data_IF_462740296323
#
_entry.id   IF_462740296323
#
_cell.length_a   1.000
_cell.length_b   1.000
_cell.length_c   1.000
_cell.angle_alpha   90.00
_cell.angle_beta   90.00
_cell.angle_gamma   90.00
#
_symmetry.space_group_name_H-M   'P 1'
#
loop_
_entity.id
_entity.type
_entity.pdbx_description
1 polymer ?
#
# COMPACT_ATOMS: atom_id res chain seq x y z
N UNK A 1 46.80 -54.80 4.21
CA UNK A 1 45.51 -53.87 5.16
C UNK A 1 45.20 -52.68 3.85
N UNK A 2 43.95 -52.74 3.92
CA UNK A 2 43.47 -51.62 2.63
C UNK A 2 44.21 -50.93 1.64
N UNK A 3 44.05 -51.11 0.16
CA UNK A 3 43.98 -50.22 -0.72
C UNK A 3 42.75 -49.14 -0.96
N UNK A 4 43.24 -47.66 -1.82
CA UNK A 4 42.71 -47.43 -2.95
C UNK A 4 43.34 -46.11 -3.50
N UNK A 5 43.56 -45.80 -4.19
CA UNK A 5 43.85 -44.85 -5.28
C UNK A 5 42.80 -44.76 -6.79
N UNK A 6 43.47 -43.79 -7.73
CA UNK A 6 43.68 -42.36 -7.34
C UNK A 6 42.50 -41.47 -8.72
N UNK A 7 43.10 -40.15 -8.67
CA UNK A 7 43.08 -39.15 -9.81
C UNK A 7 41.83 -38.86 -10.39
N UNK A 8 41.23 -37.33 -10.41
CA UNK A 8 39.84 -37.14 -11.43
C UNK A 8 40.51 -35.21 -11.41
N UNK A 9 40.78 -34.90 -12.94
CA UNK A 9 40.62 -33.97 -13.01
C UNK A 9 39.71 -33.02 -13.15
N UNK A 10 39.36 -31.17 -13.20
CA UNK A 10 38.81 -31.15 -13.76
C UNK A 10 37.50 -29.99 -12.87
N UNK A 11 36.98 -28.97 -12.86
CA UNK A 11 38.14 -27.20 -13.76
C UNK A 11 36.74 -26.60 -13.17
N UNK A 12 37.41 -25.38 -13.29
CA UNK A 12 36.45 -23.78 -13.37
C UNK A 12 35.40 -23.86 -11.82
N UNK A 13 35.53 -22.59 -11.88
CA UNK A 13 34.63 -21.98 -11.05
C UNK A 13 34.83 -20.57 -10.20
N UNK A 14 35.37 -19.56 -11.03
CA UNK A 14 35.63 -17.98 -9.98
C UNK A 14 34.27 -17.58 -9.51
N UNK A 15 34.26 -17.29 -8.86
CA UNK A 15 32.91 -16.27 -7.96
C UNK A 15 33.07 -15.34 -6.97
N UNK A 16 33.31 -14.37 -8.27
CA UNK A 16 33.42 -13.03 -7.71
C UNK A 16 32.52 -12.87 -6.75
N UNK A 17 31.79 -12.30 -5.40
CA UNK A 17 30.90 -12.08 -5.10
C UNK A 17 30.91 -10.57 -5.01
N UNK A 18 31.04 -9.71 -5.50
CA UNK A 18 30.89 -7.94 -5.81
C UNK A 18 29.91 -7.88 -5.60
N UNK A 19 29.69 -7.08 -4.17
CA UNK A 19 28.16 -6.94 -3.83
C UNK A 19 28.49 -4.72 -4.56
N UNK A 20 28.11 -4.91 -6.04
CA UNK A 20 27.97 -3.62 -6.36
C UNK A 20 27.08 -3.17 -5.79
N UNK A 21 26.91 -2.24 -4.45
CA UNK A 21 26.05 -1.02 -4.30
C UNK A 21 25.25 -0.85 -5.04
N UNK A 22 24.07 -0.84 -4.83
CA UNK A 22 22.74 -0.53 -5.97
C UNK A 22 22.66 1.27 -6.11
N UNK A 23 23.47 1.74 -7.30
CA UNK A 23 23.58 3.03 -7.25
C UNK A 23 22.69 3.99 -7.44
N UNK A 24 21.62 4.68 -6.24
CA UNK A 24 21.58 5.60 -6.03
C UNK A 24 20.91 6.41 -7.24
N UNK A 25 20.50 5.70 -8.78
CA UNK A 25 19.95 6.67 -9.67
C UNK A 25 20.17 7.88 -9.07
N UNK A 26 20.37 8.95 -9.16
CA UNK A 26 20.17 10.39 -8.86
C UNK A 26 19.22 10.56 -10.44
N UNK A 27 18.40 11.53 -10.21
CA UNK A 27 17.55 12.23 -11.15
C UNK A 27 18.07 12.80 -11.92
N UNK A 28 18.16 13.03 -13.46
CA UNK A 28 18.36 13.41 -14.45
C UNK A 28 18.02 14.72 -14.00
N UNK A 29 18.75 15.87 -14.17
CA UNK A 29 18.17 17.03 -13.55
C UNK A 29 17.64 17.76 -12.35
N UNK A 30 17.64 16.70 -11.62
CA UNK A 30 17.51 17.46 -9.93
C UNK A 30 16.09 17.46 -9.78
N UNK A 31 15.24 16.56 -10.75
CA UNK A 31 13.90 16.77 -10.06
C UNK A 31 13.61 15.11 -10.02
N UNK A 32 12.59 15.09 -9.04
CA UNK A 32 11.83 13.70 -8.81
C UNK A 32 10.60 13.73 -9.69
N UNK A 33 10.07 11.92 -9.19
CA UNK A 33 9.21 11.52 -10.41
C UNK A 33 8.05 12.28 -10.74
N UNK A 34 7.70 13.53 -9.93
CA UNK A 34 6.41 14.49 -9.79
C UNK A 34 6.89 15.38 -10.64
N UNK A 35 8.31 15.97 -10.84
CA UNK A 35 8.56 17.17 -11.32
C UNK A 35 9.10 18.29 -10.60
N UNK A 36 9.11 17.56 -9.44
CA UNK A 36 9.37 18.92 -8.00
C UNK A 36 11.13 18.86 -7.60
N UNK A 37 11.42 18.87 -7.48
CA UNK A 37 13.21 19.07 -6.85
C UNK A 37 13.31 18.26 -6.19
N UNK A 38 14.64 17.36 -6.18
CA UNK A 38 14.80 16.39 -5.04
C UNK A 38 15.03 16.82 -4.09
N UNK A 39 14.68 15.75 -3.02
CA UNK A 39 14.16 16.07 -1.91
C UNK A 39 13.08 16.37 -1.67
N UNK A 40 12.30 16.70 -2.11
CA UNK A 40 10.46 17.25 -2.41
C UNK A 40 9.90 15.65 -2.27
N UNK A 41 8.69 15.42 -1.13
CA UNK A 41 7.97 14.12 -1.26
C UNK A 41 6.72 14.98 -0.56
N UNK A 42 5.87 13.74 -0.99
CA UNK A 42 4.55 13.85 -0.99
C UNK A 42 4.28 13.27 0.84
N UNK A 43 4.15 14.25 1.52
CA UNK A 43 3.87 13.55 2.84
C UNK A 43 2.60 14.67 3.48
N UNK A 44 1.39 13.96 2.71
CA UNK A 44 0.03 14.69 3.47
C UNK A 44 -0.09 14.62 4.19
N UNK A 45 -1.07 15.20 5.30
CA UNK A 45 -1.89 15.36 6.57
C UNK A 45 -3.25 14.25 6.25
N UNK A 46 -4.07 13.68 7.15
CA UNK A 46 -5.00 13.13 7.07
C UNK A 46 -6.10 13.75 6.40
N UNK A 47 -6.17 15.42 6.71
CA UNK A 47 -7.04 15.96 5.49
C UNK A 47 -6.87 16.60 4.12
N UNK A 48 -5.41 16.44 3.80
CA UNK A 48 -5.25 16.57 2.72
C UNK A 48 -5.41 15.84 1.81
N UNK A 49 -5.41 14.44 2.26
CA UNK A 49 -5.52 13.03 1.65
C UNK A 49 -7.40 12.92 1.42
N UNK A 50 -8.10 13.55 2.47
CA UNK A 50 -9.28 13.84 1.87
C UNK A 50 -9.73 14.78 1.32
N UNK A 51 -8.85 15.53 1.09
CA UNK A 51 -9.18 16.77 -0.13
C UNK A 51 -9.33 16.16 -1.25
N UNK A 52 -8.02 15.65 -1.56
CA UNK A 52 -7.34 14.72 -2.90
C UNK A 52 -8.52 13.91 -3.08
N UNK A 53 -8.96 12.75 -1.76
CA UNK A 53 -9.99 11.60 -1.95
C UNK A 53 -11.23 12.60 -2.97
N UNK A 54 -11.81 13.76 -2.03
CA UNK A 54 -13.21 14.46 -2.62
C UNK A 54 -12.74 14.88 -4.50
N UNK A 55 -11.58 15.14 -4.29
CA UNK A 55 -10.57 16.21 -5.94
C UNK A 55 -11.29 15.15 -6.76
N UNK A 56 -10.90 13.37 -6.58
CA UNK A 56 -10.48 12.32 -7.65
C UNK A 56 -12.20 12.15 -7.82
N UNK A 57 -13.25 11.78 -6.59
CA UNK A 57 -14.75 11.55 -6.61
C UNK A 57 -15.62 12.62 -7.32
N UNK A 58 -14.80 13.73 -7.50
CA UNK A 58 -15.80 14.94 -8.01
C UNK A 58 -15.44 15.23 -9.47
N UNK A 59 -14.34 14.92 -9.47
CA UNK A 59 -13.48 14.85 -11.32
C UNK A 59 -13.26 13.84 -12.03
N UNK A 60 -13.17 12.91 -11.41
CA UNK A 60 -13.06 11.18 -11.66
C UNK A 60 -11.17 11.55 -12.13
N UNK A 61 -10.48 12.51 -11.90
CA UNK A 61 -8.78 12.82 -12.07
C UNK A 61 -8.27 13.73 -10.72
N UNK A 62 -6.78 13.44 -10.92
CA UNK A 62 -6.42 14.77 -9.79
C UNK A 62 -5.42 15.84 -11.17
N UNK A 63 -5.21 17.03 -10.66
CA UNK A 63 -4.51 17.77 -11.79
C UNK A 63 -3.37 17.23 -11.33
N UNK A 64 -2.37 17.63 -12.53
CA UNK A 64 -1.24 18.11 -12.87
C UNK A 64 -0.58 16.55 -11.98
N UNK A 65 1.02 16.94 -11.56
CA UNK A 65 1.71 16.20 -11.22
C UNK A 65 1.11 15.13 -9.55
N UNK A 66 0.47 15.28 -9.60
CA UNK A 66 -0.25 14.98 -8.12
C UNK A 66 -1.26 13.34 -8.84
N UNK A 67 -1.70 13.59 -9.92
CA UNK A 67 -2.41 12.06 -10.15
C UNK A 67 -1.09 11.24 -10.34
N UNK A 68 0.18 11.25 -10.67
CA UNK A 68 1.27 10.38 -10.58
C UNK A 68 1.85 9.79 -9.19
N UNK A 69 1.08 10.48 -8.23
CA UNK A 69 1.63 9.83 -7.10
C UNK A 69 0.73 8.74 -6.59
N UNK A 70 -0.34 8.66 -7.23
CA UNK A 70 -1.39 7.47 -6.65
C UNK A 70 -1.76 6.85 -7.75
N UNK A 71 -1.21 5.25 -7.61
CA UNK A 71 -1.22 4.24 -8.37
C UNK A 71 -3.02 3.50 -8.15
N UNK A 72 -3.39 2.74 -9.35
CA UNK A 72 -4.62 2.30 -9.25
C UNK A 72 -5.18 0.85 -9.10
N UNK A 73 -5.41 0.32 -8.43
CA UNK A 73 -5.03 -0.78 -7.86
C UNK A 73 -6.15 -1.52 -7.00
N UNK A 74 -6.51 -2.85 -7.28
CA UNK A 74 -7.28 -3.55 -6.30
C UNK A 74 -6.84 -4.62 -5.37
N UNK A 75 -6.05 -3.55 -4.12
CA UNK A 75 -5.22 -4.02 -3.50
C UNK A 75 -5.68 -5.31 -2.96
N UNK A 76 -7.10 -5.52 -2.62
CA UNK A 76 -7.01 -7.30 -1.65
C UNK A 76 -6.40 -8.30 -2.60
N UNK A 77 -6.54 -7.78 -4.17
CA UNK A 77 -6.19 -9.27 -4.78
C UNK A 77 -4.40 -9.34 -4.36
N UNK A 78 -4.02 -9.18 -3.51
CA UNK A 78 -2.38 -8.59 -3.79
C UNK A 78 -1.98 -8.84 -2.12
N UNK A 79 -0.68 -9.97 -2.16
CA UNK A 79 -0.14 -9.84 -0.90
C UNK A 79 0.60 -8.43 -0.66
N UNK A 80 0.77 -8.07 0.87
CA UNK A 80 1.84 -7.15 0.96
C UNK A 80 2.92 -6.62 0.63
N UNK A 81 4.09 -7.76 0.29
CA UNK A 81 5.00 -7.55 0.01
C UNK A 81 4.95 -8.03 -1.86
N UNK A 82 4.24 -8.53 -1.85
CA UNK A 82 4.24 -8.12 -3.50
C UNK A 82 4.29 -6.75 -4.02
N UNK A 83 3.19 -6.12 -3.92
CA UNK A 83 2.29 -5.16 -3.88
C UNK A 83 3.47 -3.76 -3.32
N UNK A 84 4.51 -4.15 -2.47
CA UNK A 84 5.34 -3.23 -2.34
C UNK A 84 6.88 -2.99 -2.83
N UNK A 85 7.23 -4.82 -3.52
CA UNK A 85 7.63 -5.00 -4.85
C UNK A 85 7.54 -4.42 -6.25
N UNK A 86 6.22 -4.03 -6.39
CA UNK A 86 5.81 -4.08 -7.78
C UNK A 86 5.90 -2.30 -7.74
N UNK A 87 5.59 -1.51 -6.54
CA UNK A 87 5.52 -0.27 -6.37
C UNK A 87 6.69 0.38 -5.63
N UNK A 88 7.83 0.04 -5.23
CA UNK A 88 9.18 0.45 -4.44
C UNK A 88 9.48 1.63 -4.94
N UNK A 89 9.68 2.20 -6.33
CA UNK A 89 10.14 3.39 -7.18
C UNK A 89 9.03 4.11 -6.92
N UNK A 90 7.80 4.41 -6.07
CA UNK A 90 6.82 5.30 -6.04
C UNK A 90 7.01 5.11 -4.61
N UNK A 91 7.63 4.87 -3.38
CA UNK A 91 7.96 4.86 -1.98
C UNK A 91 8.39 6.37 -1.79
N UNK A 92 7.32 7.00 -1.44
CA UNK A 92 7.79 8.18 -0.37
C UNK A 92 7.52 7.82 0.85
N UNK A 93 8.79 8.60 1.87
CA UNK A 93 8.70 8.69 2.97
C UNK A 93 8.14 7.38 4.16
N UNK A 94 8.11 6.18 3.31
CA UNK A 94 7.69 5.10 3.69
C UNK A 94 6.63 4.21 3.52
N UNK A 95 5.91 4.97 2.64
CA UNK A 95 4.56 5.19 2.13
C UNK A 95 4.37 4.99 0.20
N UNK A 96 3.39 3.97 0.18
CA UNK A 96 2.78 3.77 -1.59
C UNK A 96 1.08 3.89 -1.13
N UNK A 97 1.06 5.18 -2.35
CA UNK A 97 -0.23 5.44 -2.37
C UNK A 97 -1.26 4.82 -3.41
N UNK A 98 -2.26 4.33 -2.93
CA UNK A 98 -3.41 4.23 -4.00
C UNK A 98 -4.94 4.31 -4.02
N UNK A 99 -5.67 4.16 -5.20
CA UNK A 99 -6.94 4.62 -4.95
C UNK A 99 -7.15 2.74 -5.39
N UNK A 100 -8.40 2.92 -4.77
CA UNK A 100 -8.81 1.02 -4.53
C UNK A 100 -10.30 1.18 -4.30
N UNK A 101 -10.74 0.32 -5.48
CA UNK A 101 -12.38 -0.13 -4.87
C UNK A 101 -12.52 -0.74 -3.56
N UNK A 102 -13.66 -0.22 -2.67
CA UNK A 102 -14.11 -0.72 -1.74
C UNK A 102 -14.81 -2.40 -2.07
N UNK A 103 -14.30 -2.82 -1.78
CA UNK A 103 -14.61 -4.32 -1.79
C UNK A 103 -16.18 -4.98 -0.71
N UNK A 104 -17.00 -5.19 -1.04
CA UNK A 104 -17.65 -5.58 0.83
C UNK A 104 -17.53 -7.53 0.37
N UNK A 105 -17.75 -8.14 1.45
CA UNK A 105 -18.11 -9.55 1.37
C UNK A 105 -19.74 -9.55 1.31
N UNK A 106 -19.97 -10.50 0.33
CA UNK A 106 -21.86 -10.67 -0.27
C UNK A 106 -22.28 -11.61 1.19
N UNK A 107 -21.63 -12.08 1.63
CA UNK A 107 -22.25 -13.34 2.92
C UNK A 107 -22.75 -13.08 4.25
N UNK A 108 -22.57 -11.72 4.13
CA UNK A 108 -22.93 -10.94 5.67
C UNK A 108 -24.39 -10.16 5.61
N UNK A 109 -25.74 -11.09 5.48
CA UNK A 109 -26.57 -10.59 5.06
C UNK A 109 -26.73 -8.76 5.05
N UNK A 110 -27.95 -8.10 5.48
CA UNK A 110 -28.13 -6.77 5.09
C UNK A 110 -26.77 -5.72 5.60
N UNK A 111 -26.10 -6.59 6.42
CA UNK A 111 -24.72 -5.67 6.52
C UNK A 111 -23.76 -5.52 5.60
N UNK A 112 -23.60 -4.88 4.78
CA UNK A 112 -22.25 -4.80 4.07
C UNK A 112 -20.94 -4.46 4.80
N UNK A 113 -20.41 -5.46 4.62
CA UNK A 113 -18.83 -5.30 5.22
C UNK A 113 -17.53 -5.39 4.36
N UNK A 114 -16.94 -4.35 4.68
CA UNK A 114 -15.56 -4.71 3.77
C UNK A 114 -14.65 -5.91 4.01
N UNK A 115 -14.67 -6.50 2.96
CA UNK A 115 -13.61 -7.53 2.66
C UNK A 115 -11.97 -7.18 3.24
N UNK A 116 -11.57 -8.34 4.34
CA UNK A 116 -10.41 -7.83 4.41
C UNK A 116 -9.25 -8.68 4.61
N UNK A 117 -9.92 -10.25 3.39
CA UNK A 117 -9.23 -11.30 3.64
C UNK A 117 -8.13 -10.86 2.04
N UNK A 118 -7.23 -11.05 1.40
CA UNK A 118 -6.21 -11.23 0.71
C UNK A 118 -5.68 -12.47 0.37
N UNK A 119 -5.11 -12.74 -0.85
CA UNK A 119 -3.82 -14.16 -0.94
C UNK A 119 -2.89 -13.95 0.19
N UNK A 120 -3.13 -14.78 0.30
CA UNK A 120 -1.62 -15.58 1.65
C UNK A 120 -2.22 -14.86 3.01
N UNK A 121 -3.17 -13.51 2.73
CA UNK A 121 -3.35 -13.64 4.59
C UNK A 121 -4.82 -12.87 4.85
N UNK A 122 -4.76 -11.68 5.75
CA UNK A 122 -6.21 -11.13 6.00
C UNK A 122 -5.60 -10.03 7.02
N UNK A 123 -5.93 -8.56 6.45
CA UNK A 123 -5.88 -7.17 6.86
C UNK A 123 -7.02 -6.90 8.30
N UNK A 124 -5.76 -6.91 9.58
CA UNK A 124 -6.82 -6.91 11.02
C UNK A 124 -6.79 -5.18 11.03
N UNK A 125 -7.79 -4.67 11.46
CA UNK A 125 -7.87 -3.20 12.97
C UNK A 125 -6.78 -3.46 13.36
N UNK A 126 -5.74 -2.35 13.56
CA UNK A 126 -5.20 -1.63 14.65
C UNK A 126 -5.14 -0.44 15.03
N UNK A 127 -5.63 -0.54 16.34
CA UNK A 127 -6.33 0.89 16.85
C UNK A 127 -7.04 1.77 16.84
N UNK A 128 -7.95 1.47 16.20
CA UNK A 128 -9.73 1.25 16.13
C UNK A 128 -9.79 2.21 14.70
N UNK A 129 -11.07 3.00 14.24
CA UNK A 129 -10.81 4.15 13.30
C UNK A 129 -11.10 5.69 14.00
N UNK A 130 -10.91 6.26 13.14
CA UNK A 130 -10.59 7.51 13.66
C UNK A 130 -11.45 8.42 12.22
N UNK A 131 -12.50 9.53 13.21
CA UNK A 131 -13.44 10.21 12.57
C UNK A 131 -12.24 11.61 12.61
N UNK A 132 -12.24 11.95 11.11
CA UNK A 132 -11.43 13.14 11.13
C UNK A 132 -11.74 14.21 10.41
N UNK A 133 -12.25 15.63 11.01
CA UNK A 133 -12.87 16.69 11.19
C UNK A 133 -12.25 17.39 10.63
N UNK A 134 -13.14 18.54 9.76
CA UNK A 134 -12.18 19.89 8.89
C UNK A 134 -12.79 20.73 10.26
N UNK A 135 -12.05 21.73 10.79
CA UNK A 135 -11.99 22.98 11.42
C UNK A 135 -12.88 24.31 10.36
N UNK A 136 -11.75 24.24 9.28
CA UNK A 136 -12.37 24.82 8.32
C UNK A 136 -13.86 25.12 8.23
N UNK A 137 -14.26 23.88 7.95
CA UNK A 137 -15.40 23.76 7.66
C UNK A 137 -16.58 23.19 8.92
N UNK A 138 -16.77 24.24 9.99
CA UNK A 138 -17.39 24.14 11.03
C UNK A 138 -16.90 22.70 11.33
N UNK A 139 -15.89 21.90 11.79
CA UNK A 139 -15.88 20.91 12.54
C UNK A 139 -16.74 19.73 11.57
N UNK A 140 -16.82 19.44 10.67
CA UNK A 140 -18.00 18.81 10.02
C UNK A 140 -16.92 17.20 9.42
N UNK A 141 -17.46 16.20 10.00
CA UNK A 141 -16.77 15.10 9.44
C UNK A 141 -16.59 15.29 8.02
N UNK A 142 -15.15 15.05 7.93
CA UNK A 142 -14.77 14.77 6.35
C UNK A 142 -14.69 12.97 5.78
N UNK A 143 -14.68 12.27 6.88
CA UNK A 143 -14.06 11.00 6.68
C UNK A 143 -13.97 10.14 8.02
N UNK A 144 -13.40 8.74 7.30
CA UNK A 144 -13.00 7.89 8.37
C UNK A 144 -11.32 7.85 8.21
N UNK A 145 -10.18 7.09 9.15
CA UNK A 145 -9.17 7.04 8.92
C UNK A 145 -9.29 5.82 9.48
N UNK A 146 -9.10 4.23 8.90
CA UNK A 146 -8.83 3.22 9.72
C UNK A 146 -7.22 2.60 9.22
N UNK A 147 -6.43 2.63 10.48
CA UNK A 147 -5.55 1.55 10.69
C UNK A 147 -5.33 -0.25 10.48
N UNK A 148 -4.80 -0.82 9.50
CA UNK A 148 -4.87 -1.86 9.78
C UNK A 148 -3.43 -2.40 9.44
N UNK A 149 -3.15 -4.28 9.93
CA UNK A 149 -1.68 -4.74 10.13
C UNK A 149 -2.70 -5.82 9.15
N UNK A 150 -1.12 -6.33 8.65
CA UNK A 150 -1.72 -7.89 7.46
C UNK A 150 -1.24 -8.46 9.01
N UNK A 151 -1.89 -9.53 8.41
CA UNK A 151 -1.26 -11.30 9.21
C UNK A 151 -1.74 -12.10 8.12
N UNK A 152 -0.11 -12.73 7.94
CA UNK A 152 -0.32 -13.81 7.12
C UNK A 152 -0.46 -15.35 7.70
N UNK A 153 -0.61 -16.48 6.67
CA UNK A 153 -1.24 -17.06 7.06
C UNK A 153 0.26 -18.01 6.10
N UNK A 154 0.43 -19.21 7.03
CA UNK A 154 1.46 -20.10 6.68
C UNK A 154 0.80 -21.28 5.21
N UNK A 155 -0.14 -21.34 5.66
CA UNK A 155 -0.64 -22.11 4.74
C UNK A 155 -2.32 -21.91 4.37
N UNK A 156 -3.13 -22.25 3.78
CA UNK A 156 -4.70 -22.64 3.26
C UNK A 156 -5.28 -23.05 4.52
N UNK A 157 -6.26 -22.65 5.19
CA UNK A 157 -6.81 -22.89 6.34
C UNK A 157 -6.49 -22.54 7.35
N UNK A 158 -5.05 -21.87 7.61
CA UNK A 158 -3.74 -21.07 8.76
C UNK A 158 -5.29 -20.75 10.08
N UNK A 159 -5.36 -21.33 11.11
CA UNK A 159 -6.30 -20.90 11.97
C UNK A 159 -5.47 -19.96 12.66
N UNK A 160 -4.01 -19.67 12.79
CA UNK A 160 -3.04 -19.05 14.08
C UNK A 160 -1.85 -18.43 12.74
N UNK A 161 -2.61 -16.91 12.08
CA UNK A 161 -2.21 -16.42 10.95
C UNK A 161 -1.12 -15.63 11.60
N UNK A 162 0.01 -15.22 11.57
CA UNK A 162 1.11 -14.46 12.08
C UNK A 162 1.23 -12.64 12.21
N UNK A 163 1.19 -11.65 12.94
CA UNK A 163 1.37 -10.72 12.51
C UNK A 163 2.69 -10.05 11.45
N UNK A 164 2.02 -9.28 10.85
CA UNK A 164 3.65 -8.64 9.78
C UNK A 164 3.91 -7.31 10.31
N UNK A 165 4.82 -7.03 9.57
CA UNK A 165 5.31 -5.49 9.80
C UNK A 165 4.43 -4.63 9.08
N UNK A 166 3.96 -5.05 7.63
CA UNK A 166 2.23 -4.27 7.21
C UNK A 166 1.59 -3.86 7.55
N UNK A 167 1.68 -2.40 7.14
CA UNK A 167 0.65 -1.60 7.77
C UNK A 167 -0.16 -1.08 6.06
N UNK A 168 -0.86 -0.42 6.69
CA UNK A 168 -2.36 -0.02 6.02
C UNK A 168 -2.96 1.01 6.87
N UNK A 169 -3.29 1.77 5.67
CA UNK A 169 -4.22 3.50 6.36
C UNK A 169 -5.54 2.99 5.13
N UNK A 170 -6.51 3.05 5.55
CA UNK A 170 -7.47 3.02 4.58
C UNK A 170 -8.25 3.91 5.03
N UNK A 171 -8.10 5.44 4.05
CA UNK A 171 -8.91 6.61 3.91
C UNK A 171 -10.70 6.35 3.17
N UNK A 172 -11.43 6.68 3.98
CA UNK A 172 -12.88 6.20 3.07
C UNK A 172 -13.56 7.78 3.26
N UNK A 173 -13.83 8.58 2.59
CA UNK A 173 -15.31 9.66 2.50
C UNK A 173 -15.99 9.23 2.98
N UNK A 174 -17.22 10.52 4.02
CA UNK A 174 -18.34 10.80 3.84
C UNK A 174 -18.81 11.32 2.74
N UNK A 175 -19.81 10.63 1.90
CA UNK A 175 -20.81 11.57 0.75
C UNK A 175 -21.92 11.90 1.28
N UNK A 176 -22.36 13.12 1.14
CA UNK A 176 -23.65 13.47 1.79
C UNK A 176 -25.03 12.87 0.85
N UNK A 177 -25.43 12.54 1.15
CA UNK A 177 -27.10 12.46 0.18
C UNK A 177 -27.10 10.88 -0.29
N UNK A 178 -26.07 9.69 0.48
CA UNK A 178 -26.00 8.82 0.31
C UNK A 178 -26.19 7.73 1.32
N UNK A 179 -27.54 6.97 1.14
CA UNK A 179 -28.04 6.12 2.74
C UNK A 179 -26.86 5.16 2.76
N UNK A 180 -25.83 5.05 1.69
CA UNK A 180 -24.33 4.07 2.01
C UNK A 180 -23.07 5.18 1.98
N UNK A 181 -22.71 5.99 2.92
CA UNK A 181 -22.05 6.93 2.90
C UNK A 181 -20.74 7.01 2.36
N UNK A 182 -20.03 6.21 1.94
CA UNK A 182 -18.89 5.78 1.49
C UNK A 182 -18.85 5.35 0.29
N UNK A 183 -18.25 5.48 -0.08
CA UNK A 183 -17.66 5.97 -2.71
C UNK A 183 -16.45 6.21 -1.93
N UNK A 184 -15.56 5.04 -2.54
CA UNK A 184 -13.82 4.94 -2.93
C UNK A 184 -13.27 5.17 -2.01
N UNK A 185 -11.80 4.48 -1.60
CA UNK A 185 -11.14 4.79 -0.89
C UNK A 185 -9.61 4.97 -1.19
N UNK A 186 -9.35 5.92 -0.46
CA UNK A 186 -7.21 5.77 -0.53
C UNK A 186 -6.50 4.91 0.52
N UNK A 187 -6.04 4.41 0.04
CA UNK A 187 -5.13 3.20 0.80
C UNK A 187 -3.52 3.64 0.86
N UNK A 188 -2.96 4.02 1.60
CA UNK A 188 -1.40 4.00 2.10
C UNK A 188 -1.28 2.59 2.20
N UNK A 189 -0.38 2.02 1.83
CA UNK A 189 0.61 0.66 2.09
C UNK A 189 1.95 1.34 3.05
#
# INVERSE_FOLDING_TARGET
MAELPPEGRGGGGNNNGKWKGKEKVVPEYGKNRHGMSVGWYFVPKDLELFAILKCKLVRGQLPGALNNVFEHIRILEFHPALLHEMYIKNEEDGYIYFFSKRQFTTKAGNKRRPTRVTKGGTWKASGGSKTVRSKKVGGIDVGQKLTMVFYERRFEGDRNPIKTNWGMHEFTKIIDGTKNQWIDRFFVV
#
